data_IF_985286484909
#
_entry.id   IF_985286484909
#
_cell.length_a   1.000
_cell.length_b   1.000
_cell.length_c   1.000
_cell.angle_alpha   90.00
_cell.angle_beta   90.00
_cell.angle_gamma   90.00
#
_symmetry.space_group_name_H-M   'P 1'
#
loop_
_entity.id
_entity.type
_entity.pdbx_description
1 polymer ?
#
# COMPACT_ATOMS: atom_id res chain seq x y z
N UNK A 1 -22.73 -13.89 -14.10
CA UNK A 1 -22.53 -12.63 -13.84
C UNK A 1 -21.11 -12.78 -13.13
N UNK A 2 -20.66 -13.99 -12.69
CA UNK A 2 -19.76 -13.88 -11.94
C UNK A 2 -18.20 -14.09 -12.65
N UNK A 3 -18.14 -14.67 -13.82
CA UNK A 3 -17.08 -14.05 -14.70
C UNK A 3 -16.09 -12.85 -14.69
N UNK A 4 -17.19 -11.33 -15.08
CA UNK A 4 -16.16 -10.57 -15.04
C UNK A 4 -15.84 -10.17 -13.36
N UNK A 5 -15.53 -10.19 -12.30
CA UNK A 5 -15.41 -10.12 -10.74
C UNK A 5 -14.06 -11.07 -10.72
N UNK A 6 -13.79 -12.04 -11.49
CA UNK A 6 -13.14 -12.57 -11.34
C UNK A 6 -11.68 -12.42 -11.77
N UNK A 7 -12.16 -12.02 -13.00
CA UNK A 7 -11.07 -11.52 -14.46
C UNK A 7 -10.31 -9.97 -13.73
N UNK A 8 -11.31 -9.47 -13.39
CA UNK A 8 -10.76 -7.97 -12.42
C UNK A 8 -10.32 -8.74 -11.33
N UNK A 9 -10.31 -9.22 -10.23
CA UNK A 9 -9.39 -9.96 -9.11
C UNK A 9 -8.20 -10.28 -9.59
N UNK A 10 -8.23 -11.41 -10.79
CA UNK A 10 -6.64 -11.78 -11.68
C UNK A 10 -5.79 -10.22 -11.76
N UNK A 11 -6.40 -9.16 -12.84
CA UNK A 11 -5.59 -8.12 -13.26
C UNK A 11 -5.45 -7.42 -12.60
N UNK A 12 -5.40 -6.93 -11.06
CA UNK A 12 -5.13 -6.72 -10.04
C UNK A 12 -4.49 -7.20 -8.97
N UNK A 13 -4.72 -8.53 -9.34
CA UNK A 13 -3.21 -9.77 -8.60
C UNK A 13 -2.24 -9.26 -9.69
N UNK A 14 -2.19 -9.75 -10.83
CA UNK A 14 -0.93 -9.21 -11.90
C UNK A 14 -0.05 -7.86 -11.76
N UNK A 15 -0.92 -6.91 -11.78
CA UNK A 15 -0.62 -5.18 -11.52
C UNK A 15 0.16 -5.31 -10.28
N UNK A 16 0.12 -5.62 -9.33
CA UNK A 16 0.09 -6.15 -7.87
C UNK A 16 1.59 -7.06 -8.15
N UNK A 17 1.82 -7.67 -9.00
CA UNK A 17 3.11 -8.57 -9.43
C UNK A 17 4.20 -8.05 -9.99
N UNK A 18 3.58 -7.39 -10.67
CA UNK A 18 4.68 -6.61 -11.91
C UNK A 18 4.79 -5.55 -11.17
N UNK A 19 4.25 -4.62 -10.08
CA UNK A 19 4.99 -3.78 -9.48
C UNK A 19 5.83 -4.52 -8.45
N UNK A 20 5.64 -5.34 -7.46
CA UNK A 20 6.30 -6.38 -7.14
C UNK A 20 8.00 -6.62 -7.69
N UNK A 21 8.23 -7.07 -8.89
CA UNK A 21 9.09 -7.41 -9.99
C UNK A 21 10.10 -5.96 -10.01
N UNK A 22 9.31 -4.87 -10.27
CA UNK A 22 9.50 -3.99 -10.79
C UNK A 22 10.55 -3.15 -9.25
N UNK A 23 9.79 -3.10 -8.38
CA UNK A 23 10.29 -2.85 -6.83
C UNK A 23 11.45 -3.58 -6.47
N UNK A 24 11.68 -5.37 -6.98
CA UNK A 24 12.36 -6.02 -7.20
C UNK A 24 13.89 -5.44 -7.67
N UNK A 25 13.53 -4.54 -8.92
CA UNK A 25 14.39 -4.23 -9.46
C UNK A 25 15.24 -3.22 -9.28
N UNK A 26 14.65 -1.92 -8.60
CA UNK A 26 15.11 -0.85 -7.87
C UNK A 26 15.63 -1.61 -6.67
N UNK A 27 14.88 -2.01 -6.05
CA UNK A 27 16.24 -2.99 -4.65
C UNK A 27 17.49 -3.56 -5.11
N UNK A 28 17.43 -4.19 -6.02
CA UNK A 28 18.90 -4.62 -6.29
C UNK A 28 19.55 -3.22 -7.22
N UNK A 29 19.06 -3.21 -7.24
CA UNK A 29 19.51 -1.03 -7.94
C UNK A 29 20.00 -0.36 -6.70
N UNK A 30 19.30 -0.55 -5.13
CA UNK A 30 19.79 0.16 -4.48
C UNK A 30 20.13 -0.39 -3.48
N UNK A 31 21.58 -1.46 -4.29
CA UNK A 31 22.92 -2.11 -3.32
C UNK A 31 22.99 -0.84 -2.70
N UNK A 32 24.00 -1.18 -1.33
CA UNK A 32 23.99 -0.49 -0.46
C UNK A 32 25.61 0.23 -1.04
N UNK A 33 26.38 1.27 -1.46
CA UNK A 33 27.56 1.85 -1.89
C UNK A 33 27.85 3.12 -1.73
N UNK A 34 28.72 3.55 -1.95
CA UNK A 34 29.73 5.31 -1.21
C UNK A 34 28.52 6.52 -1.51
N UNK A 35 27.34 6.39 -2.13
CA UNK A 35 26.77 7.11 -2.94
C UNK A 35 25.22 6.89 -3.04
N UNK A 36 24.98 5.74 -2.06
CA UNK A 36 23.55 5.21 -2.03
C UNK A 36 23.23 5.12 -0.92
N UNK A 37 22.16 5.43 0.35
CA UNK A 37 21.89 5.43 1.69
C UNK A 37 20.97 3.78 1.84
N UNK A 38 21.31 3.55 2.84
CA UNK A 38 21.15 1.73 3.30
C UNK A 38 19.56 2.02 3.17
N UNK A 39 18.87 2.89 3.36
CA UNK A 39 17.19 2.92 3.84
C UNK A 39 16.50 2.71 2.20
N UNK A 40 17.60 3.27 1.05
CA UNK A 40 16.83 3.06 -0.23
C UNK A 40 16.48 1.87 -0.42
N UNK A 41 17.14 0.86 0.25
CA UNK A 41 16.88 -0.87 0.29
C UNK A 41 15.72 -1.01 0.91
N UNK A 42 15.80 -0.58 1.66
CA UNK A 42 14.33 -1.25 3.20
C UNK A 42 13.24 -0.80 2.41
N UNK A 43 12.85 0.45 1.54
CA UNK A 43 11.97 1.05 1.13
C UNK A 43 11.35 -0.09 -0.03
N UNK A 44 11.76 -0.14 -0.66
CA UNK A 44 12.16 -1.12 -2.26
C UNK A 44 11.93 -2.70 -1.59
N UNK A 45 12.86 -3.42 -0.43
CA UNK A 45 11.98 -4.54 0.02
C UNK A 45 10.82 -4.13 0.92
N UNK A 46 10.23 -3.32 1.42
CA UNK A 46 9.08 -3.29 1.74
C UNK A 46 7.61 -3.12 0.75
N UNK A 47 8.01 -2.57 -0.32
CA UNK A 47 7.38 -2.36 -1.39
C UNK A 47 7.33 -3.53 -2.26
N UNK A 48 8.07 -4.15 -2.06
CA UNK A 48 7.98 -6.20 -2.87
C UNK A 48 7.23 -6.66 -1.61
N UNK A 49 7.73 -6.88 -0.40
CA UNK A 49 6.73 -7.08 0.49
C UNK A 49 5.40 -6.97 0.44
N UNK A 50 4.67 -5.91 0.39
CA UNK A 50 3.69 -4.85 0.32
C UNK A 50 3.01 -6.00 -1.06
N UNK A 51 3.54 -5.24 -1.83
CA UNK A 51 2.81 -5.87 -3.24
C UNK A 51 2.74 -7.26 -3.45
N UNK A 52 3.45 -8.03 -3.15
CA UNK A 52 3.42 -9.61 -3.19
C UNK A 52 2.61 -9.82 -1.85
N UNK A 53 2.28 -9.32 -1.00
CA UNK A 53 1.38 -9.62 -0.10
C UNK A 53 -0.04 -9.49 -0.81
N UNK A 54 -0.44 -8.05 -1.06
CA UNK A 54 -1.59 -7.71 -2.00
C UNK A 54 -1.83 -8.69 -3.19
N UNK A 55 -1.19 -9.13 -3.82
CA UNK A 55 -1.64 -10.19 -5.12
C UNK A 55 -1.65 -11.50 -4.28
N UNK A 56 -0.82 -12.10 -3.27
CA UNK A 56 -1.77 -12.98 -2.42
C UNK A 56 -2.61 -13.27 -2.10
N UNK A 57 -2.78 -11.78 -1.12
CA UNK A 57 -4.16 -11.61 -0.58
C UNK A 57 -5.78 -11.59 -1.67
N UNK A 58 -4.91 -11.26 -3.14
CA UNK A 58 -6.28 -11.08 -4.13
C UNK A 58 -6.39 -12.59 -4.68
N UNK A 59 -5.48 -13.32 -4.93
CA UNK A 59 -5.62 -15.16 -5.28
C UNK A 59 -6.34 -15.88 -4.40
N UNK A 60 -5.97 -15.55 -3.02
CA UNK A 60 -6.88 -16.68 -1.93
C UNK A 60 -7.85 -15.83 -1.70
N UNK A 61 -8.52 -14.68 -1.77
CA UNK A 61 -9.60 -13.83 -1.30
C UNK A 61 -9.11 -13.95 -0.05
N UNK A 62 -8.12 -13.51 0.91
CA UNK A 62 -8.14 -13.57 1.84
C UNK A 62 -8.94 -12.49 2.92
N UNK A 63 -9.20 -11.87 2.11
CA UNK A 63 -9.71 -10.31 2.56
C UNK A 63 -11.15 -10.57 2.61
N UNK A 64 -11.90 -11.89 1.87
CA UNK A 64 -13.21 -12.14 1.72
C UNK A 64 -13.76 -13.15 3.19
N UNK A 65 -12.00 -14.07 3.07
CA UNK A 65 -12.32 -14.94 4.37
C UNK A 65 -12.13 -14.63 5.73
N UNK A 66 -11.59 -13.63 5.88
CA UNK A 66 -10.98 -12.90 6.70
C UNK A 66 -12.68 -12.21 7.59
N UNK A 67 -13.35 -11.79 6.46
CA UNK A 67 -14.85 -11.02 6.33
C UNK A 67 -15.99 -11.80 7.25
N UNK A 68 -15.47 -13.23 6.44
CA UNK A 68 -16.97 -13.90 7.09
C UNK A 68 -16.44 -14.39 8.16
N UNK A 69 -15.16 -14.69 8.46
CA UNK A 69 -14.88 -15.12 9.87
C UNK A 69 -15.26 -13.89 11.03
N UNK A 70 -14.73 -12.91 10.44
CA UNK A 70 -15.37 -11.65 11.22
C UNK A 70 -17.25 -11.34 11.53
N UNK A 71 -17.61 -12.15 10.57
CA UNK A 71 -19.06 -11.11 10.75
C UNK A 71 -19.82 -12.98 11.16
N UNK A 72 -19.10 -14.05 11.66
CA UNK A 72 -19.23 -15.84 12.22
C UNK A 72 -19.43 -15.04 13.41
N UNK A 73 -18.02 -14.73 14.28
CA UNK A 73 -18.39 -14.57 15.58
C UNK A 73 -19.29 -13.08 15.59
N UNK A 74 -19.55 -12.14 15.22
CA UNK A 74 -20.19 -11.48 15.22
C UNK A 74 -21.60 -12.04 15.54
N UNK A 75 -21.70 -12.67 15.11
CA UNK A 75 -23.52 -13.00 14.85
C UNK A 75 -23.70 -14.32 16.29
N UNK A 76 -22.75 -15.03 16.91
CA UNK A 76 -23.15 -15.90 17.80
C UNK A 76 -23.46 -15.13 19.29
N UNK A 77 -23.23 -13.81 19.36
CA UNK A 77 -23.06 -12.79 20.55
C UNK A 77 -24.40 -12.25 20.55
N UNK A 78 -25.05 -12.32 19.24
CA UNK A 78 -26.30 -11.09 19.44
C UNK A 78 -25.66 -9.44 19.60
N UNK A 79 -24.64 -8.95 19.81
CA UNK A 79 -24.12 -8.28 19.98
C UNK A 79 -24.43 -7.19 18.15
N UNK A 80 -25.10 -6.75 17.94
CA UNK A 80 -26.04 -6.13 16.60
C UNK A 80 -25.79 -4.86 16.93
N UNK A 81 -26.28 -3.93 17.89
CA UNK A 81 -26.39 -2.79 18.46
C UNK A 81 -24.97 -2.15 19.09
N UNK A 82 -24.27 -3.00 19.28
CA UNK A 82 -22.60 -2.66 20.00
C UNK A 82 -21.64 -2.36 19.02
N UNK A 83 -21.85 -3.31 17.81
CA UNK A 83 -21.37 -3.19 16.59
C UNK A 83 -20.91 -1.56 16.21
N UNK A 84 -21.36 -1.02 15.85
CA UNK A 84 -21.23 0.13 15.26
C UNK A 84 -20.49 1.40 16.17
N UNK A 85 -20.58 0.88 17.77
CA UNK A 85 -19.21 1.89 18.71
C UNK A 85 -18.06 1.01 18.67
N UNK A 86 -18.14 -0.09 18.46
CA UNK A 86 -16.81 -0.64 18.17
C UNK A 86 -16.12 -0.53 17.07
N UNK A 87 -16.82 -0.67 15.82
CA UNK A 87 -16.63 0.13 14.60
C UNK A 87 -15.88 1.27 14.76
N UNK A 88 -16.26 2.13 15.20
CA UNK A 88 -16.36 3.76 15.17
C UNK A 88 -14.92 3.85 15.94
N UNK A 89 -14.27 2.94 16.81
CA UNK A 89 -13.30 3.26 17.97
C UNK A 89 -12.01 2.83 17.28
N UNK A 90 -12.34 1.41 16.79
CA UNK A 90 -11.25 1.17 16.32
C UNK A 90 -10.75 2.10 14.44
N UNK A 91 -11.77 2.46 13.97
CA UNK A 91 -11.78 3.12 12.74
C UNK A 91 -10.88 4.63 12.98
N UNK A 92 -11.52 4.91 14.35
CA UNK A 92 -10.46 5.92 14.57
C UNK A 92 -9.42 6.13 15.17
N UNK A 93 -8.98 4.78 15.85
CA UNK A 93 -7.76 4.48 16.08
C UNK A 93 -7.01 4.05 14.87
N UNK A 94 -7.19 3.22 14.08
CA UNK A 94 -6.45 3.24 12.50
C UNK A 94 -6.24 4.68 12.26
N UNK A 95 -6.98 5.78 12.03
CA UNK A 95 -6.88 6.95 11.24
C UNK A 95 -5.99 7.92 11.99
N UNK A 96 -6.57 7.98 13.63
CA UNK A 96 -5.20 8.49 14.23
C UNK A 96 -3.66 7.87 13.76
N UNK A 97 -4.01 6.78 14.09
CA UNK A 97 -1.91 5.92 13.88
C UNK A 97 -1.77 6.29 12.68
N UNK A 98 -2.52 6.23 11.30
CA UNK A 98 -1.99 6.38 10.15
C UNK A 98 -1.85 8.10 9.83
N UNK A 99 -2.75 8.99 10.57
CA UNK A 99 -2.33 10.24 10.77
C UNK A 99 -1.37 10.72 11.66
N UNK A 100 -0.67 10.16 12.59
CA UNK A 100 0.91 10.14 13.81
C UNK A 100 1.78 9.37 12.54
N UNK A 101 1.28 8.50 11.97
CA UNK A 101 2.51 8.13 11.45
C UNK A 101 2.79 8.57 9.93
N UNK A 102 1.91 9.17 9.32
CA UNK A 102 1.80 10.51 8.44
C UNK A 102 3.01 11.53 8.79
N UNK A 103 2.15 11.72 10.55
CA UNK A 103 2.80 13.22 10.73
C UNK A 103 4.28 12.95 10.61
N UNK A 104 4.32 12.07 12.02
CA UNK A 104 6.45 11.82 12.25
C UNK A 104 6.83 11.60 11.02
N UNK A 105 6.35 10.40 10.39
CA UNK A 105 7.06 10.35 8.85
C UNK A 105 7.17 11.70 7.93
N UNK A 106 6.37 12.84 7.90
CA UNK A 106 6.68 13.64 7.30
C UNK A 106 7.95 14.96 8.06
N UNK A 107 7.77 14.87 9.39
CA UNK A 107 8.64 15.71 10.11
C UNK A 107 10.11 15.17 9.76
N UNK A 108 9.98 13.52 9.84
CA UNK A 108 11.56 12.66 9.85
C UNK A 108 11.98 13.20 8.55
N UNK A 109 11.11 13.16 7.51
CA UNK A 109 11.38 13.74 5.99
C UNK A 109 12.22 15.31 5.98
N UNK A 110 11.66 15.95 6.60
CA UNK A 110 11.40 17.48 6.67
C UNK A 110 12.87 17.68 7.62
N UNK A 111 13.08 17.00 8.91
CA UNK A 111 14.26 17.23 9.53
C UNK A 111 15.72 16.04 8.98
N UNK A 112 15.39 15.13 8.39
CA UNK A 112 16.51 14.33 7.81
C UNK A 112 17.41 15.12 6.52
N UNK A 113 17.02 16.02 5.78
CA UNK A 113 17.42 16.85 4.61
C UNK A 113 17.35 16.20 3.33
N UNK A 114 16.36 15.13 3.56
CA UNK A 114 16.33 14.33 2.68
C UNK A 114 15.61 15.26 1.28
N UNK A 115 14.77 16.09 1.51
CA UNK A 115 14.16 17.28 0.37
C UNK A 115 15.18 18.20 -0.24
N UNK A 116 17.32 18.34 0.57
CA UNK A 116 17.92 18.91 -0.37
C UNK A 116 19.03 17.65 -0.47
N UNK A 117 18.63 16.41 -0.09
CA UNK A 117 19.30 15.22 -1.02
C UNK A 117 18.84 14.79 -2.68
N UNK A 118 19.98 14.22 -3.55
CA UNK A 118 19.76 14.34 -4.66
C UNK A 118 18.40 13.62 -5.63
N UNK A 119 18.53 13.55 -6.57
CA UNK A 119 16.87 13.17 -6.93
C UNK A 119 16.46 11.53 -7.61
N UNK A 120 17.67 10.73 -6.55
CA UNK A 120 17.37 9.75 -6.38
C UNK A 120 16.59 9.32 -5.09
N UNK A 121 17.39 9.90 -4.31
CA UNK A 121 16.55 9.58 -2.80
C UNK A 121 14.98 10.15 -2.82
N UNK A 122 14.27 11.55 -3.53
CA UNK A 122 13.54 11.60 -3.81
C UNK A 122 12.15 10.54 -4.02
N UNK A 123 12.88 10.01 -5.22
CA UNK A 123 12.46 8.64 -5.59
C UNK A 123 12.04 7.32 -5.16
N UNK A 124 12.94 6.96 -4.05
CA UNK A 124 12.80 6.17 -2.89
C UNK A 124 11.76 6.73 -1.81
N UNK A 125 11.92 7.95 -1.56
CA UNK A 125 10.73 8.88 -0.50
C UNK A 125 9.67 8.30 -0.92
N UNK A 126 9.19 9.14 -2.31
CA UNK A 126 7.80 8.89 -2.95
C UNK A 126 7.65 7.89 -3.15
N UNK A 127 7.82 6.61 -2.92
CA UNK A 127 7.53 5.53 -3.40
C UNK A 127 7.45 4.90 -1.94
N UNK A 128 8.12 4.88 -0.89
CA UNK A 128 7.64 5.16 0.56
C UNK A 128 6.12 5.67 0.94
N UNK A 129 6.34 6.32 0.61
CA UNK A 129 5.32 7.26 0.73
C UNK A 129 3.49 6.62 -0.15
N UNK A 130 3.96 6.33 -1.37
CA UNK A 130 3.32 5.67 -1.88
C UNK A 130 2.70 4.20 -1.67
N UNK A 131 3.97 3.66 -0.70
CA UNK A 131 3.58 2.63 0.12
C UNK A 131 2.50 2.50 1.00
N UNK A 132 3.17 3.71 1.77
CA UNK A 132 2.19 4.11 2.89
C UNK A 132 0.76 4.08 2.70
N UNK A 133 0.68 5.07 1.70
CA UNK A 133 -0.85 5.45 1.08
C UNK A 133 -1.80 3.37 1.17
N UNK A 134 -1.09 2.52 0.11
CA UNK A 134 -1.23 1.41 -0.52
C UNK A 134 -1.43 0.75 1.09
N UNK A 135 -0.46 1.01 2.09
CA UNK A 135 -0.70 -0.18 3.22
C UNK A 135 -2.19 0.12 4.14
N UNK A 136 -2.20 1.72 4.15
CA UNK A 136 -3.74 2.40 5.09
C UNK A 136 -4.39 2.12 4.13
N UNK A 137 -4.75 2.29 2.42
CA UNK A 137 -5.93 1.69 1.99
C UNK A 137 -6.50 0.15 2.43
N UNK A 138 -5.41 -0.92 2.53
CA UNK A 138 -5.43 -2.34 2.72
C UNK A 138 -6.31 -2.23 4.22
N UNK A 139 -5.71 -1.78 5.28
CA UNK A 139 -6.10 -1.93 6.64
C UNK A 139 -7.52 -1.13 6.39
N UNK A 140 -7.78 0.32 5.64
CA UNK A 140 -8.96 0.61 5.78
C UNK A 140 -10.11 -0.58 4.86
N UNK A 141 -9.65 -1.76 3.61
CA UNK A 141 -10.50 -2.44 3.40
C UNK A 141 -10.89 -3.39 4.54
N UNK A 142 -9.59 -4.18 5.20
CA UNK A 142 -10.21 -4.96 5.85
C UNK A 142 -10.88 -5.20 7.23
N UNK A 143 -10.81 -3.68 7.56
CA UNK A 143 -11.47 -3.25 8.76
C UNK A 143 -12.92 -2.22 7.93
N UNK A 144 -13.33 -2.41 7.23
CA UNK A 144 -14.35 -1.63 6.33
C UNK A 144 -15.70 -2.58 6.56
N UNK A 145 -16.11 -2.32 8.04
CA UNK A 145 -16.94 -3.03 8.24
C UNK A 145 -18.36 -1.92 7.94
N UNK A 146 -19.14 -1.70 6.57
CA UNK A 146 -20.36 -1.30 6.17
C UNK A 146 -20.45 0.26 6.01
N UNK A 147 -19.93 0.72 7.38
CA UNK A 147 -20.47 2.57 7.65
C UNK A 147 -19.18 3.01 6.36
N UNK A 148 -17.83 2.89 6.53
CA UNK A 148 -17.13 3.44 5.14
C UNK A 148 -17.39 2.64 3.85
N UNK A 149 -17.48 1.53 4.18
CA UNK A 149 -18.77 1.03 2.73
C UNK A 149 -19.44 1.89 2.16
N UNK A 150 -20.16 2.35 3.55
CA UNK A 150 -21.39 3.52 2.42
C UNK A 150 -20.79 4.80 2.08
N UNK A 151 -19.90 5.38 2.85
CA UNK A 151 -18.73 6.36 2.19
C UNK A 151 -18.52 6.47 1.02
N UNK A 152 -17.99 5.18 0.74
CA UNK A 152 -16.97 4.85 -0.62
C UNK A 152 -17.81 3.83 -1.26
N UNK A 153 -19.00 3.71 -1.08
CA UNK A 153 -19.49 2.76 -2.38
C UNK A 153 -20.88 3.51 -2.29
N UNK A 154 -21.13 5.06 -1.81
CA UNK A 154 -22.14 5.93 -2.52
C UNK A 154 -21.26 6.56 -3.23
N UNK A 155 -19.84 6.91 -3.69
CA UNK A 155 -18.81 7.75 -4.37
C UNK A 155 -18.67 7.22 -5.13
N UNK A 156 -18.00 7.40 -5.91
CA UNK A 156 -17.36 7.21 -7.48
C UNK A 156 -15.87 6.68 -7.34
N UNK A 157 -16.49 4.94 -6.99
CA UNK A 157 -15.42 3.91 -7.51
C UNK A 157 -13.26 4.79 -6.74
N UNK A 158 -13.51 5.73 -5.55
CA UNK A 158 -12.23 6.08 -5.39
C UNK A 158 -11.25 5.17 -4.87
N UNK A 159 -11.83 4.36 -4.01
CA UNK A 159 -10.69 2.79 -3.32
C UNK A 159 -10.24 2.28 -5.08
N UNK A 160 -10.68 2.10 -6.08
CA UNK A 160 -10.26 1.18 -7.75
C UNK A 160 -9.23 2.69 -7.96
N UNK A 161 -9.38 3.60 -8.08
CA UNK A 161 -8.78 5.23 -8.32
C UNK A 161 -7.42 4.91 -7.57
N UNK A 162 -7.21 5.19 -6.46
CA UNK A 162 -6.31 5.30 -5.54
C UNK A 162 -5.38 3.82 -5.67
N UNK A 163 -6.61 2.88 -5.50
CA UNK A 163 -5.46 1.77 -5.79
C UNK A 163 -4.82 1.24 -6.69
N UNK A 164 -5.31 1.39 -8.00
CA UNK A 164 -4.90 1.51 -9.08
C UNK A 164 -3.35 2.79 -9.48
N UNK A 165 -3.70 4.30 -8.74
CA UNK A 165 -2.81 4.75 -8.63
C UNK A 165 -1.70 4.78 -7.99
N UNK A 166 -2.20 4.10 -6.66
CA UNK A 166 -0.87 4.03 -5.80
C UNK A 166 0.46 3.17 -6.50
N UNK A 167 -0.70 1.85 -7.27
CA UNK A 167 0.27 0.69 -7.74
C UNK A 167 1.07 1.17 -8.70
N UNK A 168 0.71 2.12 -9.59
CA UNK A 168 0.95 2.66 -11.04
C UNK A 168 2.50 3.41 -10.62
N UNK A 169 2.03 4.39 -9.55
CA UNK A 169 3.07 5.74 -9.15
C UNK A 169 3.94 4.49 -8.31
N UNK A 170 4.21 3.97 -7.48
CA UNK A 170 5.12 2.32 -6.99
C UNK A 170 6.24 2.15 -8.25
N UNK A 171 5.08 1.81 -8.77
CA UNK A 171 5.86 0.87 -10.49
C UNK A 171 6.85 1.93 -11.49
N UNK A 172 6.47 3.32 -11.48
CA UNK A 172 6.50 3.79 -12.17
C UNK A 172 8.02 4.60 -11.76
N UNK A 173 8.08 5.04 -10.56
CA UNK A 173 9.03 5.30 -9.70
C UNK A 173 10.28 4.27 -9.11
N UNK A 174 9.74 2.83 -9.24
CA UNK A 174 10.49 2.01 -9.24
C UNK A 174 11.17 1.54 -10.20
N UNK A 175 10.90 1.72 -11.59
CA UNK A 175 11.23 1.72 -13.35
C UNK A 175 12.31 3.13 -13.05
N UNK A 176 11.92 4.32 -12.79
CA UNK A 176 12.62 6.02 -12.87
C UNK A 176 14.30 5.72 -11.82
N UNK A 177 14.06 4.61 -10.75
CA UNK A 177 14.89 4.79 -10.09
C UNK A 177 16.21 3.45 -10.62
N UNK A 178 15.34 3.19 -11.23
CA UNK A 178 16.49 1.68 -11.97
C UNK A 178 17.13 1.87 -13.32
N UNK A 179 16.58 2.53 -14.01
CA UNK A 179 16.88 3.31 -15.33
C UNK A 179 17.91 4.37 -14.96
N UNK A 180 17.68 5.26 -13.88
CA UNK A 180 18.54 6.35 -13.28
C UNK A 180 20.18 5.70 -12.93
N UNK A 181 19.93 4.82 -12.22
CA UNK A 181 21.16 3.62 -12.14
C UNK A 181 21.93 3.34 -13.16
N UNK A 182 21.41 2.28 -14.32
CA UNK A 182 22.28 2.49 -15.71
C UNK A 182 22.66 3.48 -16.04
N UNK A 183 22.43 4.48 -16.39
CA UNK A 183 22.70 5.60 -16.73
C UNK A 183 24.65 5.61 -16.15
N UNK A 184 24.57 6.03 -14.87
CA UNK A 184 25.54 6.00 -14.27
C UNK A 184 26.48 4.82 -14.30
N UNK A 185 26.59 4.17 -15.03
CA UNK A 185 27.45 2.62 -14.73
C UNK A 185 28.24 2.67 -16.49
N UNK A 186 27.70 3.53 -16.91
CA UNK A 186 28.10 3.84 -18.23
C UNK A 186 28.94 5.12 -18.63
N UNK A 187 29.25 5.49 -17.89
CA UNK A 187 29.97 6.96 -17.37
C UNK A 187 31.44 6.37 -16.72
#
# INVERSE_FOLDING_TARGET
MYKSTELLGLAAAALYAITAIMAARAAKAAQPGPRVPPWHRTVWLAAILLFTACAFSRIFGLEEGLRLLLRGELRDENIYSTRREYQSVIASAIIIAAALAAFFGAAKVVSSGVLKSGGRSRVALAAGMACAVMALLIVVRVVSLHALDVLIYRGPRLNWIVDIGATAAVGALAWTYASRQRHSRSR
#
